data_IF_050590428814
#
_entry.id   IF_050590428814
#
_cell.length_a   1.000
_cell.length_b   1.000
_cell.length_c   1.000
_cell.angle_alpha   90.00
_cell.angle_beta   90.00
_cell.angle_gamma   90.00
#
_symmetry.space_group_name_H-M   'P 1'
#
loop_
_entity.id
_entity.type
_entity.pdbx_description
1 polymer ?
#
# COMPACT_ATOMS: atom_id res chain seq x y z
N UNK A 1 3.25 12.82 18.96
CA UNK A 1 3.06 12.96 17.50
C UNK A 1 3.39 11.59 16.49
N UNK A 2 2.67 11.26 15.42
CA UNK A 2 2.44 10.18 14.81
C UNK A 2 3.55 10.60 13.54
N UNK A 3 4.66 9.55 13.54
CA UNK A 3 5.60 10.25 12.19
C UNK A 3 5.14 10.29 11.39
N UNK A 4 5.97 10.54 9.76
CA UNK A 4 5.36 10.63 8.20
C UNK A 4 5.01 8.69 8.18
N UNK A 5 6.12 8.19 8.90
CA UNK A 5 5.77 6.94 8.15
C UNK A 5 4.87 6.25 9.21
N UNK A 6 3.96 6.64 10.05
CA UNK A 6 3.33 5.69 10.64
C UNK A 6 2.08 6.50 10.31
N UNK A 7 2.29 7.62 9.63
CA UNK A 7 0.78 8.10 8.90
C UNK A 7 0.93 6.81 7.31
N UNK A 8 1.54 7.74 6.96
CA UNK A 8 1.66 6.48 5.36
C UNK A 8 1.62 5.54 5.64
N UNK A 9 1.64 4.43 6.75
CA UNK A 9 1.43 2.97 6.91
C UNK A 9 -0.23 3.12 7.43
N UNK A 10 -0.82 3.62 8.29
CA UNK A 10 -2.15 3.94 8.50
C UNK A 10 -3.14 3.92 6.70
N UNK A 11 -2.82 5.37 6.28
CA UNK A 11 -3.18 5.53 4.65
C UNK A 11 -3.10 4.24 3.93
N UNK A 12 -2.38 3.82 3.44
CA UNK A 12 -1.90 3.09 2.64
C UNK A 12 -3.06 1.82 3.55
N UNK A 13 -2.99 1.22 4.56
CA UNK A 13 -3.84 -0.26 4.98
C UNK A 13 -5.08 0.39 5.47
N UNK A 14 -5.61 1.44 5.32
CA UNK A 14 -6.83 1.68 4.99
C UNK A 14 -6.89 1.37 3.23
N UNK A 15 -6.23 1.89 2.44
CA UNK A 15 -6.41 2.14 0.74
C UNK A 15 -6.54 0.50 0.93
N UNK A 16 -5.28 -0.32 1.33
CA UNK A 16 -5.19 -2.12 1.06
C UNK A 16 -6.95 -2.58 1.41
N UNK A 17 -6.80 -2.42 2.49
CA UNK A 17 -8.41 -3.12 2.84
C UNK A 17 -9.54 -2.48 2.06
N UNK A 18 -9.83 -1.54 1.62
CA UNK A 18 -10.95 -0.78 0.61
C UNK A 18 -10.61 -1.72 -0.64
N UNK A 19 -9.69 -1.73 -1.24
CA UNK A 19 -9.85 -2.79 -2.30
C UNK A 19 -9.82 -4.21 -2.39
N UNK A 20 -9.43 -4.74 -1.13
CA UNK A 20 -9.30 -6.24 -0.96
C UNK A 20 -11.02 -6.29 -0.69
N UNK A 21 -11.49 -5.38 0.21
CA UNK A 21 -12.78 -5.60 0.28
C UNK A 21 -13.79 -5.45 -1.10
N UNK A 22 -13.50 -5.07 -1.98
CA UNK A 22 -14.31 -4.93 -3.16
C UNK A 22 -14.78 -6.08 -4.20
N UNK A 23 -16.04 -5.86 -4.44
CA UNK A 23 -16.91 -6.88 -5.34
C UNK A 23 -16.02 -6.97 -6.63
N UNK A 24 -15.37 -6.33 -7.26
CA UNK A 24 -14.74 -6.29 -8.21
C UNK A 24 -13.33 -6.77 -8.21
N UNK A 25 -13.34 -8.01 -9.28
CA UNK A 25 -11.71 -8.84 -8.93
C UNK A 25 -10.58 -7.60 -9.66
N UNK A 26 -10.78 -6.64 -10.31
CA UNK A 26 -10.23 -6.01 -11.32
C UNK A 26 -9.55 -4.82 -10.47
N UNK A 27 -10.14 -4.41 -9.64
CA UNK A 27 -10.19 -3.32 -8.10
C UNK A 27 -9.28 -3.97 -7.40
N UNK A 28 -9.94 -5.12 -7.07
CA UNK A 28 -9.21 -6.07 -6.18
C UNK A 28 -7.56 -5.99 -6.20
N UNK A 29 -7.28 -6.35 -7.35
CA UNK A 29 -5.87 -6.48 -8.04
C UNK A 29 -5.05 -5.16 -8.46
N UNK A 30 -5.84 -3.98 -8.13
CA UNK A 30 -4.99 -2.35 -8.02
C UNK A 30 -4.45 -2.35 -7.41
N UNK A 31 -4.08 -2.99 -5.80
CA UNK A 31 -3.11 -2.63 -4.97
C UNK A 31 -1.69 -2.79 -5.42
N UNK A 32 -0.54 -1.71 -5.85
CA UNK A 32 0.52 -1.54 -5.88
C UNK A 32 1.16 -2.92 -6.86
N UNK A 33 0.19 -2.97 -8.07
CA UNK A 33 0.58 -3.79 -8.81
C UNK A 33 1.94 -3.17 -10.19
N UNK A 34 2.43 -2.31 -9.53
CA UNK A 34 2.94 -1.20 -10.61
C UNK A 34 4.19 -2.26 -10.58
N UNK A 35 4.77 -2.70 -11.59
CA UNK A 35 5.77 -3.15 -12.01
C UNK A 35 6.61 -2.49 -12.70
N UNK A 36 6.68 -1.05 -12.38
CA UNK A 36 7.63 -0.20 -12.65
C UNK A 36 9.22 -0.13 -11.55
N UNK A 37 10.50 -0.05 -12.35
CA UNK A 37 11.46 0.14 -11.42
C UNK A 37 11.25 0.88 -10.49
N UNK A 38 11.27 -0.51 -9.29
CA UNK A 38 11.48 0.67 -7.81
C UNK A 38 13.01 1.39 -7.49
N UNK A 39 12.76 2.44 -6.67
CA UNK A 39 13.71 3.73 -6.91
C UNK A 39 14.21 2.20 -5.42
N UNK A 40 15.65 2.42 -6.02
CA UNK A 40 16.60 1.31 -5.00
C UNK A 40 16.65 1.66 -3.37
N UNK A 41 15.86 2.72 -3.13
CA UNK A 41 16.38 3.57 -1.76
C UNK A 41 15.09 3.60 -0.91
N UNK A 42 13.88 4.18 -1.96
CA UNK A 42 12.93 4.11 -0.63
C UNK A 42 11.83 3.38 -0.36
N UNK A 43 11.43 3.04 0.92
CA UNK A 43 10.70 2.83 1.70
C UNK A 43 8.80 2.74 1.08
N UNK A 44 8.40 2.22 0.50
CA UNK A 44 7.25 2.28 0.22
C UNK A 44 5.94 2.02 1.32
N UNK A 45 4.90 2.08 1.62
CA UNK A 45 4.34 2.18 2.38
C UNK A 45 3.71 0.72 2.35
N UNK A 46 3.81 -0.11 1.12
CA UNK A 46 3.12 -1.40 1.48
C UNK A 46 4.17 -1.92 1.75
N UNK A 47 5.40 -1.86 1.61
CA UNK A 47 6.70 -2.79 2.28
C UNK A 47 6.98 -3.14 3.87
N UNK A 48 6.07 -2.08 4.64
CA UNK A 48 5.87 -1.93 5.45
C UNK A 48 4.47 -3.08 6.33
N UNK A 49 3.55 -3.61 5.23
CA UNK A 49 3.09 -3.96 5.40
C UNK A 49 3.10 -5.66 6.06
N UNK A 50 3.89 -5.76 5.80
CA UNK A 50 4.54 -7.44 6.16
C UNK A 50 5.83 -7.34 6.85
N UNK A 51 5.60 -7.16 8.57
CA UNK A 51 6.16 -7.51 9.42
C UNK A 51 5.87 -7.63 10.61
#
# INVERSE_FOLDING_TARGET
MPTLNDLAKSYYSKFHLTLRAHSNPIIKSLFSTSIIPRRLKRQWPRDLLNT
#
